data_IF_212701081567
#
_entry.id   IF_212701081567
#
_cell.length_a   1.000
_cell.length_b   1.000
_cell.length_c   1.000
_cell.angle_alpha   90.00
_cell.angle_beta   90.00
_cell.angle_gamma   90.00
#
_symmetry.space_group_name_H-M   'P 1'
#
loop_
_entity.id
_entity.type
_entity.pdbx_description
1 polymer ?
#
# COMPACT_ATOMS: atom_id res chain seq x y z
N UNK A 1 -2.14 -10.05 -11.98
CA UNK A 1 -3.19 -9.91 -11.65
C UNK A 1 -2.83 -9.32 -10.50
N UNK A 2 -3.94 -8.62 -9.87
CA UNK A 2 -3.43 -7.79 -8.80
C UNK A 2 -3.10 -8.74 -7.25
N UNK A 3 -1.83 -8.25 -7.13
CA UNK A 3 -1.42 -8.53 -5.44
C UNK A 3 -1.49 -7.69 -4.06
N UNK A 4 -1.48 -8.72 -3.00
CA UNK A 4 -1.55 -7.75 -1.97
C UNK A 4 -0.51 -8.11 -0.95
N UNK A 5 0.00 -7.11 -0.03
CA UNK A 5 0.65 -6.89 1.51
C UNK A 5 0.15 -6.85 2.59
N UNK A 6 -0.13 -7.75 2.83
CA UNK A 6 -0.60 -6.80 4.60
C UNK A 6 0.74 -7.23 5.46
N UNK A 7 0.70 -5.53 5.77
CA UNK A 7 1.79 -5.49 6.83
C UNK A 7 1.29 -5.38 8.14
N UNK A 8 1.90 -5.72 9.18
CA UNK A 8 1.34 -6.48 10.41
C UNK A 8 1.64 -5.36 11.54
N UNK A 9 2.28 -4.86 12.23
CA UNK A 9 2.32 -4.04 13.23
C UNK A 9 3.37 -2.58 12.99
N UNK A 10 3.39 -1.95 12.98
CA UNK A 10 4.53 -1.08 12.98
C UNK A 10 4.99 -0.39 14.06
N UNK A 11 6.03 0.73 14.14
CA UNK A 11 5.88 1.55 15.57
C UNK A 11 4.89 2.80 15.35
N UNK A 12 4.57 3.21 16.53
CA UNK A 12 3.47 4.07 16.61
C UNK A 12 3.85 5.57 16.36
N UNK A 13 5.15 5.92 16.36
CA UNK A 13 5.96 7.38 15.88
C UNK A 13 6.15 6.87 14.27
N UNK A 14 5.70 8.09 13.51
CA UNK A 14 5.32 7.92 12.12
C UNK A 14 7.06 7.34 11.75
N UNK A 15 7.77 8.52 11.94
CA UNK A 15 9.20 8.20 11.72
C UNK A 15 9.92 6.90 11.26
N UNK A 16 9.53 5.98 12.87
CA UNK A 16 9.94 4.85 13.16
C UNK A 16 9.18 3.47 12.35
N UNK A 17 8.18 3.99 12.56
CA UNK A 17 6.99 3.54 11.52
C UNK A 17 7.63 3.61 9.95
N UNK A 18 7.72 4.72 9.15
CA UNK A 18 8.30 4.57 7.84
C UNK A 18 9.95 3.84 7.68
N UNK A 19 10.77 4.27 8.66
CA UNK A 19 11.98 3.42 8.48
C UNK A 19 11.81 1.78 8.42
N UNK A 20 10.70 1.21 9.56
CA UNK A 20 10.41 -0.06 9.39
C UNK A 20 9.79 -0.45 8.72
N UNK A 21 9.12 0.16 7.76
CA UNK A 21 8.51 -0.22 6.50
C UNK A 21 9.84 -0.18 5.47
N UNK A 22 10.42 0.75 5.62
CA UNK A 22 11.47 0.74 4.93
C UNK A 22 12.86 -0.30 4.98
N UNK A 23 12.89 -0.89 6.22
CA UNK A 23 13.91 -1.80 5.92
C UNK A 23 13.57 -2.68 5.89
N UNK A 24 12.35 -3.25 5.92
CA UNK A 24 11.89 -4.93 6.44
C UNK A 24 10.74 -4.68 4.70
N UNK A 25 9.73 -4.27 4.34
CA UNK A 25 8.67 -4.05 3.43
C UNK A 25 8.76 -3.62 2.23
N UNK A 26 10.01 -2.77 1.68
CA UNK A 26 10.25 -2.10 0.76
C UNK A 26 10.64 -3.16 -0.57
N UNK A 27 12.11 -3.88 -0.15
CA UNK A 27 12.24 -5.05 -1.13
C UNK A 27 11.44 -5.60 -1.20
N UNK A 28 10.48 -6.55 -0.80
CA UNK A 28 9.19 -7.42 -0.51
C UNK A 28 8.59 -6.69 -1.61
N UNK A 29 8.09 -6.11 -1.77
CA UNK A 29 6.84 -4.76 -2.19
C UNK A 29 7.73 -4.91 -3.83
N UNK A 30 8.90 -4.76 -4.09
CA UNK A 30 9.42 -4.47 -5.12
C UNK A 30 9.61 -5.76 -5.82
N UNK A 31 10.19 -6.80 -5.34
CA UNK A 31 10.26 -8.16 -5.33
C UNK A 31 8.60 -8.69 -6.13
N UNK A 32 7.77 -8.54 -5.62
CA UNK A 32 6.58 -9.11 -6.14
C UNK A 32 6.07 -7.88 -7.02
N UNK A 33 5.86 -6.90 -7.42
CA UNK A 33 6.06 -5.82 -8.34
C UNK A 33 6.90 -6.57 -9.52
N UNK A 34 8.35 -7.33 -9.39
CA UNK A 34 8.72 -7.75 -10.38
C UNK A 34 8.59 -8.78 -10.94
N UNK A 35 7.36 -9.42 -10.55
CA UNK A 35 6.82 -10.73 -10.59
C UNK A 35 6.09 -11.04 -11.95
N UNK A 36 6.32 -11.49 -13.07
CA UNK A 36 5.60 -11.41 -14.70
C UNK A 36 4.25 -11.55 -14.68
N UNK A 37 3.57 -11.81 -13.72
CA UNK A 37 2.17 -12.13 -13.40
C UNK A 37 1.37 -11.02 -12.63
N UNK A 38 2.42 -9.79 -11.68
CA UNK A 38 1.84 -8.92 -11.25
C UNK A 38 1.86 -7.57 -12.04
N UNK A 39 0.26 -7.33 -12.48
CA UNK A 39 -0.15 -6.35 -12.66
C UNK A 39 0.07 -4.55 -11.97
N UNK A 40 -0.35 -5.37 -10.25
CA UNK A 40 -1.22 -4.30 -9.73
C UNK A 40 -0.05 -4.79 -8.32
N UNK A 41 -0.09 -3.38 -7.13
CA UNK A 41 -0.05 -4.03 -5.71
C UNK A 41 -0.86 -3.48 -4.96
N UNK A 42 -1.54 -3.76 -3.79
CA UNK A 42 -2.37 -2.80 -3.01
C UNK A 42 -1.58 -3.24 -1.70
N UNK A 43 -0.53 -2.54 -1.11
CA UNK A 43 0.00 -2.38 0.06
C UNK A 43 -0.90 -1.78 1.33
N UNK A 44 -1.13 -3.22 2.23
CA UNK A 44 -2.72 -2.76 3.79
C UNK A 44 -1.37 -2.20 4.38
N UNK A 45 -1.32 -1.21 4.99
CA UNK A 45 -1.54 -0.61 6.35
C UNK A 45 -1.79 -0.95 7.34
N UNK A 46 -1.75 -1.39 8.69
CA UNK A 46 -2.46 -0.72 9.66
C UNK A 46 -2.72 0.74 9.80
N UNK A 47 -3.97 1.08 11.07
CA UNK A 47 -4.45 2.03 11.13
C UNK A 47 -3.46 3.24 11.99
N UNK A 48 -3.61 4.30 11.73
CA UNK A 48 -2.38 5.23 12.48
C UNK A 48 -2.97 6.61 12.57
N UNK A 49 -2.71 6.94 13.15
CA UNK A 49 -2.85 9.30 13.53
C UNK A 49 -2.35 9.16 12.24
N UNK A 50 -2.75 10.94 11.59
CA UNK A 50 -3.06 11.80 11.18
C UNK A 50 -1.60 11.59 10.53
N UNK A 51 -0.51 11.74 11.52
CA UNK A 51 1.27 12.34 11.36
C UNK A 51 1.67 11.18 10.22
N UNK A 52 1.13 10.33 10.08
CA UNK A 52 1.48 8.90 8.98
C UNK A 52 1.13 9.61 7.80
N UNK A 53 0.45 9.91 7.48
CA UNK A 53 -0.34 10.33 6.18
C UNK A 53 0.79 10.96 5.24
N UNK A 54 2.00 11.67 5.56
CA UNK A 54 2.95 12.22 4.49
C UNK A 54 3.62 11.22 3.74
N UNK A 55 4.50 10.21 4.92
CA UNK A 55 5.57 9.17 4.09
C UNK A 55 4.53 8.33 3.95
N UNK A 56 3.13 7.79 3.98
CA UNK A 56 2.24 6.95 3.25
C UNK A 56 2.06 7.20 1.91
N UNK A 57 1.77 8.28 1.80
CA UNK A 57 1.21 9.17 0.48
C UNK A 57 2.58 8.68 -0.35
N UNK A 58 3.93 9.43 -0.09
CA UNK A 58 5.01 9.35 -0.73
C UNK A 58 5.44 8.01 -1.33
N UNK A 59 5.59 7.13 0.16
CA UNK A 59 5.16 5.91 -0.60
C UNK A 59 4.52 5.60 -1.50
N UNK A 60 3.17 5.44 -1.72
CA UNK A 60 2.59 5.00 -2.96
C UNK A 60 2.98 5.81 -4.32
N UNK A 61 2.98 7.41 -4.42
CA UNK A 61 3.69 7.69 -5.19
C UNK A 61 5.06 7.34 -5.94
N UNK A 62 5.77 6.86 -5.05
CA UNK A 62 7.09 6.59 -5.53
C UNK A 62 6.97 5.27 -5.89
N UNK A 63 6.74 4.57 -4.91
CA UNK A 63 6.42 2.96 -5.63
C UNK A 63 5.83 3.23 -6.66
N UNK A 64 4.08 3.87 -7.23
CA UNK A 64 3.83 4.05 -8.74
C UNK A 64 4.50 4.55 -10.38
N UNK A 65 5.28 5.34 -9.53
CA UNK A 65 6.36 5.49 -10.27
C UNK A 65 7.53 4.65 -10.58
N UNK A 66 7.80 4.27 -9.77
CA UNK A 66 9.27 3.49 -10.08
C UNK A 66 8.46 2.22 -10.72
N UNK A 67 7.44 1.73 -10.54
CA UNK A 67 7.12 0.14 -10.89
C UNK A 67 6.22 0.33 -12.11
N UNK A 68 5.89 1.40 -13.05
CA UNK A 68 5.41 2.08 -14.33
C UNK A 68 5.69 0.80 -15.32
N UNK A 69 4.55 0.30 -15.37
CA UNK A 69 3.14 0.36 -15.71
C UNK A 69 2.64 -0.37 -14.75
N UNK A 70 3.24 -1.10 -14.14
CA UNK A 70 2.09 -1.35 -12.97
C UNK A 70 1.83 -1.03 -11.91
N UNK A 71 0.81 -1.03 -11.35
CA UNK A 71 -0.15 -0.08 -10.38
C UNK A 71 0.42 -0.62 -9.05
N UNK A 72 0.51 1.02 -8.18
CA UNK A 72 1.09 0.77 -7.25
C UNK A 72 -0.44 1.62 -5.52
N UNK A 73 -1.23 1.15 -4.91
CA UNK A 73 -1.57 1.82 -4.43
C UNK A 73 -1.71 1.36 -2.66
N UNK A 74 -1.72 1.92 -1.87
CA UNK A 74 -1.66 1.71 -0.46
C UNK A 74 -2.79 2.09 0.68
N UNK A 75 -3.32 1.41 1.29
CA UNK A 75 -4.91 0.96 1.58
C UNK A 75 -4.45 0.82 3.49
N UNK A 76 -5.16 1.84 4.64
CA UNK A 76 -5.33 2.06 5.66
C UNK A 76 -6.30 1.66 6.32
N UNK A 77 -6.49 0.33 6.81
CA UNK A 77 -7.70 -0.24 7.31
C UNK A 77 -7.57 -1.79 8.23
N UNK A 78 -8.45 -2.15 9.04
CA UNK A 78 -8.62 -3.15 9.64
C UNK A 78 -9.31 -3.93 8.76
N UNK A 79 -8.79 -5.41 8.92
CA UNK A 79 -10.14 -6.49 7.87
C UNK A 79 -11.41 -6.11 8.58
N UNK A 80 -12.56 -6.21 6.96
CA UNK A 80 -13.71 -6.06 7.26
C UNK A 80 -14.24 -5.64 5.45
N UNK A 81 -15.42 -5.29 5.62
CA UNK A 81 -15.58 -4.98 4.34
C UNK A 81 -15.74 -3.84 3.86
N UNK A 82 -15.35 -3.05 4.55
CA UNK A 82 -14.83 -1.11 3.97
C UNK A 82 -13.22 -1.75 3.03
N UNK A 83 -12.56 -2.36 3.67
CA UNK A 83 -10.86 -2.96 3.12
C UNK A 83 -11.53 -3.66 1.77
N UNK A 84 -12.12 -4.80 2.12
CA UNK A 84 -12.59 -5.85 1.15
C UNK A 84 -13.31 -4.77 -0.51
N UNK A 85 -14.22 -4.13 -0.23
CA UNK A 85 -14.84 -3.10 -0.97
C UNK A 85 -13.53 -2.07 -1.89
N UNK A 86 -12.49 -1.87 -1.10
CA UNK A 86 -11.73 -0.93 -1.62
C UNK A 86 -10.85 -1.65 -2.42
N UNK A 87 -10.33 -2.69 -1.66
CA UNK A 87 -9.35 -3.62 -2.20
C UNK A 87 -10.21 -3.82 -3.90
N UNK A 88 -11.46 -4.43 -3.83
CA UNK A 88 -12.29 -4.95 -5.19
C UNK A 88 -12.56 -3.92 -6.12
N UNK A 89 -12.53 -2.65 -6.23
CA UNK A 89 -12.51 -1.24 -6.37
C UNK A 89 -11.14 -1.24 -6.71
N UNK A 90 -9.89 -1.29 -6.33
CA UNK A 90 -8.40 -1.25 -6.82
C UNK A 90 -8.49 -2.18 -7.79
N UNK A 91 -8.66 -3.46 -7.87
CA UNK A 91 -8.65 -4.52 -8.54
C UNK A 91 -9.13 -4.17 -9.71
N UNK A 92 -10.45 -3.56 -9.90
CA UNK A 92 -11.26 -3.19 -10.94
C UNK A 92 -10.80 -1.79 -11.81
N UNK A 93 -10.09 -0.87 -11.33
CA UNK A 93 -9.88 0.13 -11.53
C UNK A 93 -8.59 0.64 -12.26
N UNK A 94 -8.62 -0.45 -13.49
CA UNK A 94 -7.38 0.21 -14.10
C UNK A 94 -6.23 1.35 -14.70
N UNK A 95 -7.03 2.57 -13.85
CA UNK A 95 -6.60 4.29 -13.97
C UNK A 95 -5.72 4.61 -12.55
N UNK A 96 -6.17 3.38 -11.83
CA UNK A 96 -5.96 4.09 -10.14
C UNK A 96 -4.40 3.58 -10.04
N UNK A 97 -3.73 4.44 -9.62
CA UNK A 97 -2.49 4.27 -9.19
C UNK A 97 -1.59 5.29 -8.33
N UNK A 98 -0.99 4.90 -7.05
CA UNK A 98 -0.34 6.34 -6.31
C UNK A 98 -1.09 6.98 -5.23
N UNK A 99 -2.26 6.07 -4.95
CA UNK A 99 -2.93 6.49 -3.64
C UNK A 99 -2.93 6.13 -2.84
N UNK A 100 -3.23 7.02 -1.79
CA UNK A 100 -3.43 6.19 0.01
C UNK A 100 -5.00 6.32 0.19
N UNK A 101 -5.52 5.44 0.43
CA UNK A 101 -6.60 5.59 0.59
C UNK A 101 -6.85 4.79 2.78
N UNK A 102 -7.77 5.60 3.31
CA UNK A 102 -8.34 4.63 4.82
C UNK A 102 -9.55 4.43 4.61
N UNK A 103 -9.33 3.30 4.54
CA UNK A 103 -11.11 2.50 5.37
C UNK A 103 -11.20 2.91 6.36
N UNK A 104 -12.32 3.17 6.81
CA UNK A 104 -13.09 3.45 8.03
C UNK A 104 -14.16 2.44 8.08
N UNK A 105 -14.89 2.12 9.20
CA UNK A 105 -15.75 1.04 9.06
C UNK A 105 -16.94 1.86 8.89
#
# INVERSE_FOLDING_TARGET
MMRQIVVGLLPDAALDAAGAFMAFHLEPARALLNQPDCTALAIILPLAGHDHRDWRLALARDLAREAAPRRVNVVAGSPGEALDQTLRFLADAPGVTGQYMVCHD
#
